data_IF_784424700695
#
_entry.id   IF_784424700695
#
_cell.length_a   1.000
_cell.length_b   1.000
_cell.length_c   1.000
_cell.angle_alpha   90.00
_cell.angle_beta   90.00
_cell.angle_gamma   90.00
#
_symmetry.space_group_name_H-M   'P 1'
#
loop_
_entity.id
_entity.type
_entity.pdbx_description
1 polymer ?
#
# COMPACT_ATOMS: atom_id res chain seq x y z
N UNK A 1 27.87 4.63 1.03
CA UNK A 1 26.67 3.48 1.16
C UNK A 1 25.35 4.63 0.99
N UNK A 2 24.47 5.11 0.01
CA UNK A 2 23.26 5.96 0.59
C UNK A 2 22.82 5.41 1.63
N UNK A 3 22.37 6.47 2.45
CA UNK A 3 21.86 6.25 4.33
C UNK A 3 20.33 5.87 3.78
N UNK A 4 19.88 5.78 2.92
CA UNK A 4 17.90 6.33 2.43
C UNK A 4 18.03 4.41 1.66
N UNK A 5 18.48 3.72 1.24
CA UNK A 5 18.47 2.28 0.67
C UNK A 5 17.91 1.48 1.36
N UNK A 6 16.19 1.39 1.21
CA UNK A 6 15.44 0.92 1.90
C UNK A 6 15.99 -0.92 2.50
N UNK A 7 16.18 -1.13 3.54
CA UNK A 7 16.89 -2.63 3.99
C UNK A 7 15.80 -3.74 3.20
N UNK A 8 14.61 -3.31 3.26
CA UNK A 8 13.90 -4.71 2.61
C UNK A 8 13.94 -4.71 1.34
N UNK A 9 14.31 -4.02 0.03
CA UNK A 9 14.44 -4.20 -1.07
C UNK A 9 15.58 -4.56 -1.36
N UNK A 10 16.92 -4.45 -0.01
CA UNK A 10 18.59 -5.17 -0.60
C UNK A 10 17.73 -6.58 -0.19
N UNK A 11 17.18 -6.79 0.66
CA UNK A 11 16.67 -8.64 1.26
C UNK A 11 15.87 -9.08 0.00
N UNK A 12 14.86 -8.24 -0.44
CA UNK A 12 14.11 -8.86 -2.02
C UNK A 12 15.15 -9.74 -2.97
N UNK A 13 16.32 -8.19 -3.43
CA UNK A 13 17.09 -8.62 -4.05
C UNK A 13 18.05 -9.70 -3.69
N UNK A 14 18.57 -10.01 -3.08
CA UNK A 14 19.47 -10.73 -2.00
C UNK A 14 18.89 -12.37 -1.81
N UNK A 15 17.49 -12.21 -1.76
CA UNK A 15 16.80 -13.62 -2.15
C UNK A 15 16.82 -14.11 -3.55
N UNK A 16 17.17 -13.82 -4.46
CA UNK A 16 17.49 -14.02 -5.87
C UNK A 16 19.11 -14.92 -5.97
N UNK A 17 19.92 -14.63 -5.19
CA UNK A 17 21.25 -14.81 -4.93
C UNK A 17 21.05 -16.10 -3.67
N UNK A 18 20.60 -15.90 -2.83
CA UNK A 18 19.91 -17.01 -1.68
C UNK A 18 19.21 -18.37 -2.51
N UNK A 19 18.35 -18.14 -3.28
CA UNK A 19 17.57 -19.04 -3.72
C UNK A 19 18.50 -20.43 -4.97
N UNK A 20 20.00 -19.72 -5.41
CA UNK A 20 20.65 -20.78 -5.80
C UNK A 20 21.82 -21.31 -5.17
N UNK A 21 22.01 -20.99 -3.52
CA UNK A 21 22.81 -21.77 -2.66
C UNK A 21 21.61 -22.58 -1.90
N UNK A 22 20.74 -22.22 -1.95
CA UNK A 22 19.33 -22.61 -1.40
C UNK A 22 19.46 -23.97 -2.32
N UNK A 23 19.48 -23.83 -3.69
CA UNK A 23 18.61 -25.36 -4.67
C UNK A 23 20.44 -25.97 -4.49
N UNK A 24 21.72 -25.60 -4.81
CA UNK A 24 22.69 -26.66 -4.21
C UNK A 24 22.43 -27.20 -2.67
N UNK A 25 22.33 -26.52 -1.97
CA UNK A 25 22.22 -27.02 -0.58
C UNK A 25 21.40 -27.83 -0.35
N UNK A 26 20.11 -28.15 -0.52
CA UNK A 26 18.87 -29.11 -1.29
C UNK A 26 19.57 -30.20 -1.57
N UNK A 27 20.52 -30.11 -2.69
CA UNK A 27 20.85 -31.35 -3.30
C UNK A 27 21.82 -32.20 -2.79
N UNK A 28 22.60 -31.12 -2.01
CA UNK A 28 23.85 -31.93 -1.21
C UNK A 28 23.18 -32.79 -0.05
N UNK A 29 22.18 -32.44 0.53
CA UNK A 29 21.16 -32.71 1.54
C UNK A 29 20.61 -34.09 1.38
N UNK A 30 19.42 -33.73 0.33
CA UNK A 30 19.04 -35.60 -0.40
C UNK A 30 19.83 -36.10 -1.37
N UNK A 31 21.27 -36.23 -0.95
CA UNK A 31 22.11 -36.92 -2.30
C UNK A 31 22.04 -38.26 -1.74
N UNK A 32 21.81 -38.46 -0.47
CA UNK A 32 20.74 -40.07 -0.52
C UNK A 32 20.17 -40.35 -0.33
N UNK A 33 18.85 -39.49 -0.66
CA UNK A 33 17.68 -40.40 -1.06
C UNK A 33 17.25 -40.56 -2.48
N UNK A 34 17.95 -41.01 -3.77
CA UNK A 34 18.24 -41.22 -4.87
C UNK A 34 16.68 -41.01 -5.60
N UNK A 35 15.43 -41.90 -5.04
CA UNK A 35 14.47 -42.04 -5.84
C UNK A 35 13.24 -41.05 -5.12
N UNK A 36 13.17 -41.44 -4.52
CA UNK A 36 12.24 -39.68 -3.69
C UNK A 36 12.69 -38.34 -3.16
N UNK A 37 14.23 -38.06 -3.64
CA UNK A 37 14.26 -36.51 -3.35
C UNK A 37 13.99 -35.73 -4.03
N UNK A 38 13.27 -35.90 -5.44
CA UNK A 38 12.48 -34.77 -6.22
C UNK A 38 11.22 -34.88 -5.23
N UNK A 39 10.43 -35.83 -5.13
CA UNK A 39 8.97 -35.67 -4.46
C UNK A 39 9.26 -34.65 -3.13
N UNK A 40 10.13 -35.24 -2.53
CA UNK A 40 10.18 -34.55 -1.25
C UNK A 40 10.55 -33.22 -1.24
N UNK A 41 11.48 -32.87 -2.39
CA UNK A 41 11.73 -31.30 -2.42
C UNK A 41 10.58 -30.61 -2.90
N UNK A 42 9.70 -31.20 -3.99
CA UNK A 42 8.52 -30.56 -4.54
C UNK A 42 8.23 -30.44 -3.09
N UNK A 43 7.40 -31.30 -2.50
CA UNK A 43 5.96 -31.27 -1.38
C UNK A 43 6.78 -29.92 -0.22
N UNK A 44 8.09 -30.22 -0.25
CA UNK A 44 8.63 -28.76 1.16
C UNK A 44 7.96 -27.56 -0.06
N UNK A 45 8.98 -27.38 -1.07
CA UNK A 45 8.02 -25.92 -2.10
C UNK A 45 6.74 -25.83 -2.07
N UNK A 46 6.59 -26.72 -2.24
CA UNK A 46 4.58 -26.39 -2.08
C UNK A 46 3.75 -26.26 -0.76
N UNK A 47 4.34 -26.82 0.29
CA UNK A 47 4.31 -26.13 1.31
C UNK A 47 4.97 -24.69 1.60
N UNK A 48 5.88 -24.74 1.51
CA UNK A 48 6.25 -23.23 1.72
C UNK A 48 5.66 -22.29 0.74
N UNK A 49 5.19 -22.46 -0.42
CA UNK A 49 4.37 -22.20 -1.40
C UNK A 49 2.89 -21.48 -0.92
N UNK A 50 1.81 -22.53 -0.87
CA UNK A 50 0.69 -22.28 0.38
C UNK A 50 0.93 -21.88 1.70
N UNK A 51 1.74 -21.67 1.87
CA UNK A 51 2.47 -20.89 3.43
C UNK A 51 2.55 -19.41 2.88
N UNK A 52 3.10 -18.89 2.23
CA UNK A 52 3.97 -17.73 1.93
C UNK A 52 2.38 -17.37 1.14
N UNK A 53 1.67 -17.89 -0.04
CA UNK A 53 0.97 -16.65 -0.38
C UNK A 53 -0.22 -17.07 0.20
N UNK A 54 -0.15 -17.22 1.38
CA UNK A 54 -1.55 -16.86 2.42
C UNK A 54 -2.82 -17.86 1.92
N UNK A 55 -2.87 -18.55 1.14
CA UNK A 55 -3.76 -19.04 0.80
C UNK A 55 -4.40 -19.77 1.85
N UNK A 56 -4.09 -20.02 3.26
CA UNK A 56 -4.61 -20.50 4.48
C UNK A 56 -5.60 -19.33 4.93
N UNK A 57 -5.21 -18.01 4.48
CA UNK A 57 -5.20 -16.83 5.35
C UNK A 57 -7.29 -17.11 5.83
N UNK A 58 -8.00 -17.82 4.79
CA UNK A 58 -9.25 -17.71 4.58
C UNK A 58 -9.66 -18.97 5.49
N UNK A 59 -9.02 -20.14 5.89
CA UNK A 59 -9.31 -21.38 5.95
C UNK A 59 -9.08 -21.00 7.91
N UNK A 60 -7.85 -21.00 7.65
CA UNK A 60 -7.50 -20.22 8.99
C UNK A 60 -7.82 -19.07 10.20
N UNK A 61 -8.45 -18.03 9.18
CA UNK A 61 -8.58 -16.66 9.85
C UNK A 61 -7.22 -16.09 9.88
N UNK A 62 -7.19 -14.59 9.75
CA UNK A 62 -6.26 -14.13 9.76
C UNK A 62 -6.38 -12.58 8.49
N UNK A 63 -5.43 -11.78 8.79
CA UNK A 63 -5.30 -10.58 7.74
C UNK A 63 -5.64 -10.70 6.49
N UNK A 64 -6.61 -10.59 5.35
CA UNK A 64 -5.95 -10.28 4.40
C UNK A 64 -5.08 -10.07 3.40
N UNK A 65 -4.86 -11.22 2.58
CA UNK A 65 -3.16 -10.78 1.69
C UNK A 65 -3.96 -10.05 0.58
N UNK A 66 -3.41 -8.95 0.28
CA UNK A 66 -3.75 -8.14 -1.09
C UNK A 66 -3.17 -9.37 -2.54
N UNK A 67 -2.93 -9.97 -2.28
CA UNK A 67 -2.45 -11.24 -3.51
C UNK A 67 -3.49 -12.27 -3.82
N UNK A 68 -4.19 -12.29 -2.45
CA UNK A 68 -5.67 -13.28 -3.03
C UNK A 68 -7.30 -12.87 -2.87
N UNK A 69 -7.34 -11.65 -1.98
CA UNK A 69 -8.40 -10.85 -1.90
C UNK A 69 -8.48 -9.60 -2.34
N UNK A 70 -9.60 -9.41 -2.64
CA UNK A 70 -9.90 -8.05 -3.49
C UNK A 70 -11.16 -7.39 -2.53
N UNK A 71 -11.04 -7.96 -0.74
CA UNK A 71 -12.01 -7.04 0.12
C UNK A 71 -10.84 -6.79 1.43
N UNK A 72 -11.46 -5.32 1.79
CA UNK A 72 -10.40 -5.06 3.69
C UNK A 72 -9.33 -4.49 3.13
N UNK A 73 -9.15 -4.19 4.32
CA UNK A 73 -8.60 -2.56 4.77
C UNK A 73 -7.15 -2.48 3.45
N UNK A 74 -6.31 -3.63 3.98
CA UNK A 74 -4.81 -4.03 3.29
C UNK A 74 -5.40 -3.68 1.83
N UNK A 75 -6.63 -4.42 1.21
CA UNK A 75 -6.39 -4.06 -0.51
C UNK A 75 -6.96 -2.79 -0.80
N UNK A 76 -8.10 -2.11 -0.03
CA UNK A 76 -8.45 -0.79 -0.28
C UNK A 76 -7.51 0.07 -0.15
N UNK A 77 -6.56 -0.01 0.74
CA UNK A 77 -5.33 0.92 0.79
C UNK A 77 -4.18 0.80 -0.20
N UNK A 78 -3.72 0.29 -0.39
CA UNK A 78 -2.83 -0.51 -1.46
C UNK A 78 -3.02 -0.77 -2.73
N UNK A 79 -4.36 -1.39 -3.01
CA UNK A 79 -4.51 -1.27 -4.62
C UNK A 79 -5.22 0.23 -5.14
N UNK A 80 -4.73 0.37 -6.25
CA UNK A 80 -5.45 1.51 -6.98
C UNK A 80 -6.48 0.82 -8.13
N UNK A 81 -7.36 1.56 -7.68
CA UNK A 81 -8.30 1.48 -8.35
C UNK A 81 -8.43 2.56 -10.07
N UNK A 82 -8.99 1.86 -11.34
CA UNK A 82 -8.71 3.06 -12.04
C UNK A 82 -9.81 4.27 -12.15
N UNK A 83 -10.76 4.10 -11.05
CA UNK A 83 -11.39 5.40 -10.85
C UNK A 83 -10.29 6.26 -9.89
N UNK A 84 -9.29 5.86 -8.91
CA UNK A 84 -8.38 6.90 -8.54
C UNK A 84 -7.67 7.20 -9.29
N UNK A 85 -7.03 6.74 -10.36
CA UNK A 85 -5.94 7.10 -11.11
C UNK A 85 -7.02 8.08 -12.14
N UNK A 86 -7.77 7.98 -12.58
CA UNK A 86 -8.96 9.21 -12.95
C UNK A 86 -9.28 10.55 -12.38
N UNK A 87 -9.05 10.13 -10.74
CA UNK A 87 -9.27 11.33 -9.88
C UNK A 87 -7.94 12.32 -10.03
N UNK A 88 -6.94 11.36 -10.63
CA UNK A 88 -5.59 11.83 -10.24
C UNK A 88 -5.02 12.12 -11.70
N UNK A 89 -5.51 12.06 -12.48
CA UNK A 89 -5.59 13.04 -14.04
C UNK A 89 -6.12 13.72 -13.84
N UNK A 90 -7.27 14.38 -13.50
CA UNK A 90 -8.02 15.29 -13.31
C UNK A 90 -7.63 16.21 -12.27
N UNK A 91 -6.85 15.86 -11.07
CA UNK A 91 -6.21 16.37 -10.07
C UNK A 91 -4.61 16.96 -10.96
N UNK A 92 -4.32 16.54 -11.88
CA UNK A 92 -2.93 16.64 -12.31
C UNK A 92 -3.72 17.63 -13.80
N UNK A 93 -4.83 17.93 -14.19
CA UNK A 93 -5.16 18.89 -15.45
C UNK A 93 -5.60 20.30 -14.86
N UNK A 94 -6.48 20.28 -13.55
CA UNK A 94 -7.46 21.37 -12.79
C UNK A 94 -6.44 21.78 -11.30
N UNK A 95 -5.68 21.24 -10.62
CA UNK A 95 -5.36 21.57 -9.43
C UNK A 95 -3.73 22.43 -9.67
N UNK A 96 -3.65 23.18 -9.10
CA UNK A 96 -2.20 23.94 -8.87
C UNK A 96 -1.50 23.00 -7.66
N UNK A 97 -0.22 22.42 -8.27
CA UNK A 97 0.83 22.06 -7.22
C UNK A 97 1.49 22.66 -6.88
N UNK A 98 1.36 24.26 -6.64
CA UNK A 98 1.90 25.01 -5.67
C UNK A 98 1.02 25.50 -3.91
N UNK A 99 -0.36 24.78 -4.49
CA UNK A 99 -0.86 24.30 -3.02
C UNK A 99 -0.53 23.22 -2.20
N UNK A 100 -0.60 23.01 -1.08
CA UNK A 100 -0.31 22.02 -0.58
C UNK A 100 -1.51 20.88 -0.74
N UNK A 101 -1.30 19.87 -1.37
CA UNK A 101 -2.27 18.51 -1.35
C UNK A 101 -2.61 17.99 -0.10
N UNK A 102 -3.28 17.76 0.50
CA UNK A 102 -3.67 17.03 1.60
C UNK A 102 -3.92 15.96 1.76
N UNK A 103 -3.26 14.47 1.52
CA UNK A 103 -3.81 12.77 1.13
C UNK A 103 -3.44 12.13 2.12
N UNK A 104 -4.11 11.17 2.65
CA UNK A 104 -3.47 9.67 3.48
C UNK A 104 -2.18 9.35 3.08
N UNK A 105 -1.58 8.30 4.27
CA UNK A 105 -0.26 7.94 3.77
C UNK A 105 -0.90 7.09 2.63
N UNK A 106 -1.62 6.27 2.42
CA UNK A 106 -1.69 5.31 1.19
C UNK A 106 -2.58 6.02 -0.26
N UNK A 107 -3.34 7.34 -0.11
CA UNK A 107 -3.21 8.05 -1.30
C UNK A 107 -2.45 8.77 -1.73
N UNK A 108 -1.23 9.61 -1.10
CA UNK A 108 -0.02 9.83 -1.29
C UNK A 108 0.76 8.68 -1.94
N UNK A 109 1.32 7.27 -1.85
CA UNK A 109 1.49 6.47 -2.59
C UNK A 109 1.06 6.16 -3.83
N UNK A 110 -0.24 6.38 -3.80
CA UNK A 110 -1.21 6.28 -5.05
C UNK A 110 -0.89 7.71 -6.38
N UNK A 111 -1.25 8.66 -5.20
CA UNK A 111 -0.43 9.84 -6.40
C UNK A 111 1.25 10.02 -6.59
N UNK A 112 1.88 9.40 -6.12
CA UNK A 112 3.21 9.41 -6.43
C UNK A 112 3.46 8.71 -7.45
N UNK A 113 2.80 7.50 -7.95
CA UNK A 113 2.86 6.25 -8.89
C UNK A 113 2.20 7.38 -10.18
N UNK A 114 0.83 8.02 -9.99
CA UNK A 114 0.16 7.94 -11.25
C UNK A 114 0.09 9.17 -11.71
N UNK A 115 0.75 9.96 -10.92
CA UNK A 115 0.42 11.52 -11.24
C UNK A 115 1.84 11.76 -11.82
N UNK A 116 1.62 12.95 -13.34
CA UNK A 116 2.86 13.68 -13.82
C UNK A 116 3.07 14.78 -13.07
N UNK A 117 2.64 15.08 -11.86
CA UNK A 117 3.21 16.80 -11.81
C UNK A 117 3.60 16.19 -9.98
N UNK A 118 4.84 17.03 -9.31
CA UNK A 118 5.30 17.06 -8.30
C UNK A 118 4.29 17.56 -7.37
N UNK A 119 3.54 17.10 -6.50
CA UNK A 119 3.09 18.18 -5.37
C UNK A 119 3.62 18.29 -4.27
N UNK A 120 2.95 19.26 -3.26
CA UNK A 120 4.01 19.39 -1.91
C UNK A 120 2.81 18.55 -1.17
N UNK A 121 2.91 17.07 -1.03
CA UNK A 121 1.95 16.42 -0.50
C UNK A 121 2.01 16.37 1.25
N UNK A 122 0.81 16.18 1.54
CA UNK A 122 0.75 16.47 3.51
C UNK A 122 0.17 14.96 3.67
N UNK A 123 1.10 14.34 4.16
CA UNK A 123 0.43 12.63 3.99
C UNK A 123 -0.47 12.47 5.36
N UNK A 124 -1.14 13.02 6.07
CA UNK A 124 -1.92 13.00 6.80
C UNK A 124 -3.27 14.11 6.67
N UNK A 125 -4.34 13.46 6.92
CA UNK A 125 -5.55 14.68 7.13
C UNK A 125 -6.12 14.66 8.65
N UNK A 126 -5.62 15.76 8.76
CA UNK A 126 -5.40 16.34 10.77
C UNK A 126 -6.45 17.67 10.40
N UNK A 127 -7.82 18.00 10.86
CA UNK A 127 -8.21 19.52 10.52
C UNK A 127 -7.60 20.73 11.07
N UNK A 128 -6.75 20.70 11.97
CA UNK A 128 -5.69 21.96 12.92
C UNK A 128 -4.86 22.17 12.16
N UNK A 129 -4.61 21.02 10.55
CA UNK A 129 -2.99 21.50 9.84
C UNK A 129 -4.01 21.72 8.55
N UNK A 130 -5.03 21.66 7.84
CA UNK A 130 -5.23 21.65 6.80
C UNK A 130 -5.34 23.59 6.42
N UNK A 131 -4.89 23.84 5.55
CA UNK A 131 -5.13 25.64 4.81
C UNK A 131 -6.08 25.18 3.95
N UNK A 132 -6.78 26.28 4.54
CA UNK A 132 -8.32 26.92 3.65
C UNK A 132 -7.35 26.57 1.86
N UNK A 133 -6.10 27.31 1.69
CA UNK A 133 -5.61 27.61 0.26
C UNK A 133 -5.87 25.67 -0.70
N UNK A 134 -5.14 25.02 0.57
CA UNK A 134 -4.82 23.47 -0.19
C UNK A 134 -6.07 22.71 -0.31
N UNK A 135 -5.75 21.98 -1.44
CA UNK A 135 -6.54 21.06 -1.80
C UNK A 135 -6.41 19.19 -0.91
N UNK A 136 -7.77 19.22 -0.72
CA UNK A 136 -7.70 17.75 -0.42
C UNK A 136 -8.13 16.56 -1.33
N UNK A 137 -7.04 15.30 -1.19
CA UNK A 137 -7.67 14.08 -1.92
C UNK A 137 -7.73 13.32 -1.03
N UNK A 138 -9.58 12.65 -1.17
CA UNK A 138 -9.98 11.54 -0.80
C UNK A 138 -10.14 9.83 -1.51
N UNK A 139 -9.53 9.25 -1.15
CA UNK A 139 -9.23 8.23 -1.53
C UNK A 139 -10.30 6.83 -2.12
N UNK A 140 -10.43 5.84 -2.36
CA UNK A 140 -11.13 4.88 -2.47
C UNK A 140 -11.33 4.37 -0.76
N UNK A 141 -10.14 4.20 0.18
CA UNK A 141 -9.83 3.86 1.47
C UNK A 141 -10.95 4.90 2.03
N UNK A 142 -10.40 6.06 1.87
CA UNK A 142 -10.99 6.95 3.09
C UNK A 142 -12.54 7.09 2.65
N UNK A 143 -13.25 6.53 1.50
CA UNK A 143 -14.73 6.75 0.91
C UNK A 143 -15.30 5.46 2.06
N UNK A 144 -14.49 4.41 1.79
CA UNK A 144 -15.04 3.29 1.77
C UNK A 144 -15.28 2.62 3.34
N UNK A 145 -14.03 3.11 4.04
CA UNK A 145 -13.68 2.38 5.22
C UNK A 145 -13.79 3.77 6.20
N UNK A 146 -14.17 5.00 5.88
CA UNK A 146 -13.89 6.33 6.71
C UNK A 146 -13.02 6.42 7.76
N UNK A 147 -11.85 5.83 7.05
CA UNK A 147 -10.65 6.50 8.09
C UNK A 147 -9.56 6.93 6.94
N UNK A 148 -8.62 7.90 7.73
CA UNK A 148 -7.11 7.94 6.94
C UNK A 148 -6.32 7.16 8.06
N UNK A 149 -5.54 7.22 7.11
CA UNK A 149 -3.87 6.49 7.44
C UNK A 149 -2.99 7.00 7.95
N UNK A 150 -2.70 7.17 9.13
CA UNK A 150 -1.22 8.05 9.55
C UNK A 150 -0.02 7.56 9.24
N UNK A 151 1.20 8.05 8.86
CA UNK A 151 2.38 7.30 8.98
C UNK A 151 2.80 7.65 10.56
N UNK A 152 2.80 6.54 11.36
CA UNK A 152 3.02 6.66 12.36
C UNK A 152 5.14 6.07 12.52
N UNK A 153 5.84 5.66 11.66
CA UNK A 153 6.83 5.46 11.63
C UNK A 153 7.99 6.05 12.72
N UNK A 154 7.22 7.51 12.91
CA UNK A 154 8.72 8.31 13.73
C UNK A 154 8.26 7.60 15.56
N UNK A 155 7.21 7.19 15.92
CA UNK A 155 6.85 7.50 17.18
C UNK A 155 6.83 5.91 17.59
N UNK A 156 6.28 4.46 16.47
CA UNK A 156 5.97 3.40 16.79
C UNK A 156 7.01 2.72 15.96
N UNK A 157 7.83 1.82 16.43
CA UNK A 157 8.46 0.45 15.42
C UNK A 157 7.34 0.20 14.46
N UNK A 158 7.36 0.77 13.49
CA UNK A 158 6.59 -0.08 12.16
C UNK A 158 4.93 0.01 12.34
N UNK A 159 4.40 1.40 12.18
CA UNK A 159 2.66 1.35 12.33
C UNK A 159 2.49 2.01 11.41
N UNK A 160 1.13 1.94 10.77
CA UNK A 160 0.10 2.89 10.39
C UNK A 160 -1.14 3.22 11.19
N UNK A 161 -1.27 3.87 11.65
CA UNK A 161 -2.62 3.97 12.42
C UNK A 161 -4.01 4.57 11.72
N UNK A 162 -4.42 4.29 11.74
CA UNK A 162 -5.76 4.55 11.40
C UNK A 162 -6.44 5.43 12.21
N UNK A 163 -7.04 6.57 11.66
CA UNK A 163 -7.92 7.50 12.41
C UNK A 163 -9.39 7.73 11.67
N UNK A 164 -10.26 8.27 12.58
CA UNK A 164 -11.50 8.46 11.60
C UNK A 164 -11.05 9.78 10.79
N UNK A 165 -12.07 9.26 9.60
CA UNK A 165 -11.71 10.52 8.35
C UNK A 165 -12.53 11.76 8.40
N UNK A 166 -12.09 13.20 8.61
CA UNK A 166 -12.96 13.98 9.62
C UNK A 166 -13.81 14.68 8.30
N UNK A 167 -14.98 13.75 7.90
CA UNK A 167 -15.57 14.52 6.48
C UNK A 167 -16.43 15.04 7.21
N UNK A 168 -17.17 15.70 8.25
CA UNK A 168 -17.70 16.94 8.82
C UNK A 168 -17.01 18.20 8.85
N UNK A 169 -15.69 18.15 9.10
CA UNK A 169 -14.64 19.28 8.63
C UNK A 169 -14.82 19.86 7.47
N UNK A 170 -14.69 18.54 6.89
CA UNK A 170 -14.11 19.11 4.95
C UNK A 170 -15.43 19.25 4.47
N UNK A 171 -16.65 18.68 4.75
CA UNK A 171 -17.59 19.07 4.36
C UNK A 171 -18.37 20.63 4.47
N UNK A 172 -17.76 20.65 5.79
CA UNK A 172 -18.62 22.24 6.31
C UNK A 172 -17.09 23.27 5.67
N UNK A 173 -15.77 22.72 5.53
CA UNK A 173 -14.70 24.22 5.24
C UNK A 173 -14.36 24.05 4.24
N UNK A 174 -14.53 23.27 3.10
CA UNK A 174 -14.38 22.60 1.74
C UNK A 174 -15.48 22.67 0.81
N UNK A 175 -15.19 23.32 -0.34
CA UNK A 175 -15.33 23.07 -1.63
C UNK A 175 -15.34 21.54 -1.90
N UNK A 176 -16.32 20.96 -2.53
CA UNK A 176 -16.27 20.24 -3.53
C UNK A 176 -16.05 19.93 -4.72
N UNK A 177 -15.02 20.27 -5.20
CA UNK A 177 -14.58 19.86 -6.57
C UNK A 177 -14.76 18.95 -7.79
N UNK A 178 -14.27 18.04 -7.43
CA UNK A 178 -14.28 16.26 -8.02
C UNK A 178 -14.84 15.41 -6.77
N UNK A 179 -16.11 14.48 -8.18
CA UNK A 179 -16.50 13.36 -7.15
C UNK A 179 -16.73 12.20 -8.05
N UNK A 180 -16.02 11.10 -8.26
CA UNK A 180 -16.80 10.00 -9.17
C UNK A 180 -17.14 8.99 -8.67
N UNK A 181 -17.54 9.01 -7.16
CA UNK A 181 -17.75 7.89 -6.39
C UNK A 181 -16.97 7.13 -5.52
N UNK A 182 -15.67 7.34 -5.97
CA UNK A 182 -14.57 6.50 -5.44
C UNK A 182 -13.21 7.30 -4.92
N UNK A 183 -13.73 8.47 -5.35
CA UNK A 183 -12.33 9.30 -4.90
C UNK A 183 -13.51 10.65 -4.99
N UNK A 184 -13.01 11.16 -4.49
CA UNK A 184 -13.04 13.26 -3.84
C UNK A 184 -12.20 14.00 -4.19
N UNK A 185 -12.47 15.34 -4.23
CA UNK A 185 -11.97 16.34 -4.42
C UNK A 185 -11.96 17.69 -3.71
N UNK A 186 -11.44 17.68 -2.95
CA UNK A 186 -11.50 19.11 -2.28
C UNK A 186 -10.50 20.39 -2.29
N UNK A 187 -11.22 21.75 -2.13
CA UNK A 187 -10.72 22.97 -2.11
C UNK A 187 -11.46 24.56 -1.30
#
# INVERSE_FOLDING_TARGET
LSIAYNFERLLQQNLIFLSLIIVFGIQLVFKYFRKIKYIIISIIFIIYFIYLSGVLVPILGGSNSLFLQNNGIEYDSYYTHNIEIQAIVWLDKYSDSKNSLYADRFAELKIDAYSKKNYRIVPYIIPEVINRSGYIYTSYTNIREEIASIDERQYFMRGVAFTNYPFDFINNNKSLIYNNGGAKIYR
#
